data_IF_399782592556
#
_entry.id   IF_399782592556
#
_cell.length_a   1.000
_cell.length_b   1.000
_cell.length_c   1.000
_cell.angle_alpha   90.00
_cell.angle_beta   90.00
_cell.angle_gamma   90.00
#
_symmetry.space_group_name_H-M   'P 1'
#
loop_
_entity.id
_entity.type
_entity.pdbx_description
1 polymer ?
#
# COMPACT_ATOMS: atom_id res chain seq x y z
N UNK A 1 56.58 -3.97 33.57
CA UNK A 1 55.19 -3.42 33.86
C UNK A 1 54.30 -2.77 33.51
N UNK A 2 53.72 -3.01 32.67
CA UNK A 2 53.39 -1.42 31.88
C UNK A 2 51.91 -1.73 32.30
N UNK A 3 51.54 -0.88 32.90
CA UNK A 3 50.30 -0.63 33.85
C UNK A 3 49.26 0.41 32.82
N UNK A 4 48.33 -0.06 32.37
CA UNK A 4 47.18 0.07 31.41
C UNK A 4 46.55 1.32 32.10
N UNK A 5 46.99 2.75 31.84
CA UNK A 5 45.85 3.72 32.40
C UNK A 5 44.16 3.34 32.20
N UNK A 6 43.82 3.47 32.63
CA UNK A 6 41.86 2.92 32.81
C UNK A 6 41.48 4.05 32.51
N UNK A 7 40.89 4.58 31.07
CA UNK A 7 40.35 5.34 30.45
C UNK A 7 38.76 5.90 31.15
N UNK A 8 38.67 6.09 32.37
CA UNK A 8 37.89 6.12 32.83
C UNK A 8 38.07 7.90 34.07
N UNK A 9 36.64 8.40 34.24
CA UNK A 9 36.42 9.25 34.89
C UNK A 9 35.03 8.80 35.91
N UNK A 10 35.70 9.20 37.37
CA UNK A 10 33.90 9.42 37.96
C UNK A 10 33.94 10.62 38.52
N UNK A 11 32.30 10.73 38.35
CA UNK A 11 31.78 11.72 38.33
C UNK A 11 30.88 11.24 39.78
N UNK A 12 30.90 12.30 40.56
CA UNK A 12 30.12 11.84 42.42
C UNK A 12 29.50 13.21 42.31
N UNK A 13 28.29 12.76 42.47
CA UNK A 13 26.88 13.57 42.33
C UNK A 13 26.84 13.82 44.46
N UNK A 14 27.23 14.92 44.50
CA UNK A 14 26.81 14.92 45.80
C UNK A 14 25.65 15.95 46.47
N UNK A 15 24.53 15.11 46.88
CA UNK A 15 23.39 15.95 46.92
C UNK A 15 23.60 16.71 48.32
N UNK A 16 22.98 17.86 48.40
CA UNK A 16 23.16 18.93 50.24
C UNK A 16 22.29 18.24 51.65
N UNK A 17 21.25 17.56 50.87
CA UNK A 17 20.18 16.96 51.63
C UNK A 17 20.29 15.66 52.13
N UNK A 18 21.44 14.55 51.64
CA UNK A 18 20.96 13.82 52.03
C UNK A 18 22.87 12.89 51.63
N UNK A 19 23.25 12.27 53.02
CA UNK A 19 24.78 11.91 53.41
C UNK A 19 25.48 10.56 52.26
N UNK A 20 24.37 10.56 51.20
CA UNK A 20 24.81 9.50 50.48
C UNK A 20 25.56 10.00 49.44
N UNK A 21 26.61 9.76 48.55
CA UNK A 21 27.20 10.60 47.46
C UNK A 21 27.18 9.48 46.94
N UNK A 22 26.41 9.48 45.45
CA UNK A 22 26.29 8.21 44.25
C UNK A 22 27.61 8.77 43.39
N UNK A 23 28.66 7.98 42.90
CA UNK A 23 29.46 7.60 41.95
C UNK A 23 29.59 6.86 40.93
N UNK A 24 29.57 7.67 39.25
CA UNK A 24 28.67 6.91 38.15
C UNK A 24 30.49 7.19 37.58
N UNK A 25 31.18 5.80 37.16
CA UNK A 25 32.40 5.65 36.17
C UNK A 25 31.76 5.73 34.85
N UNK A 26 32.47 6.95 34.08
CA UNK A 26 32.18 7.02 32.54
C UNK A 26 33.45 7.15 31.94
N UNK A 27 33.89 6.20 30.75
CA UNK A 27 34.78 6.18 29.80
C UNK A 27 35.26 8.15 29.52
N UNK A 28 35.87 8.26 29.96
CA UNK A 28 36.79 9.99 29.76
C UNK A 28 36.28 10.21 28.48
N UNK A 29 36.45 9.31 27.52
CA UNK A 29 36.03 9.63 25.76
C UNK A 29 34.79 10.50 25.73
N UNK A 30 33.52 9.49 26.24
CA UNK A 30 32.30 10.36 26.41
C UNK A 30 32.68 11.88 27.07
N UNK A 31 32.77 11.79 28.25
CA UNK A 31 32.88 12.95 29.00
C UNK A 31 33.66 14.36 27.72
N UNK A 32 34.55 13.63 27.50
CA UNK A 32 35.15 15.19 26.25
C UNK A 32 34.23 15.34 25.17
N UNK A 33 33.58 13.97 24.96
CA UNK A 33 32.55 14.29 23.42
C UNK A 33 31.42 15.03 23.96
N UNK A 34 31.03 15.06 25.22
CA UNK A 34 29.88 15.38 25.78
C UNK A 34 29.03 16.73 24.99
N UNK A 35 29.65 17.58 24.41
CA UNK A 35 29.57 19.02 23.86
C UNK A 35 29.12 18.64 22.57
N UNK A 36 29.94 17.56 21.64
CA UNK A 36 28.83 17.38 20.63
C UNK A 36 27.55 16.04 20.71
N UNK A 37 27.44 15.67 21.84
CA UNK A 37 26.31 14.75 21.90
C UNK A 37 25.05 16.19 22.77
N UNK A 38 25.13 16.94 23.31
CA UNK A 38 24.68 17.74 23.68
C UNK A 38 24.04 19.03 22.25
N UNK A 39 24.76 19.20 21.32
CA UNK A 39 24.50 19.58 20.14
C UNK A 39 23.71 19.04 19.24
N UNK A 40 24.03 17.26 19.02
CA UNK A 40 23.61 16.56 18.35
C UNK A 40 22.10 16.07 18.60
N UNK A 41 21.77 16.50 20.01
CA UNK A 41 20.43 16.10 20.57
C UNK A 41 19.63 17.54 20.43
N UNK A 42 20.18 18.95 20.43
CA UNK A 42 19.74 20.41 20.38
C UNK A 42 19.08 20.33 18.86
N UNK A 43 20.38 19.72 17.68
CA UNK A 43 19.66 19.77 16.48
C UNK A 43 18.20 19.00 15.96
N UNK A 44 18.79 17.24 16.80
CA UNK A 44 17.10 16.42 16.53
C UNK A 44 16.39 17.01 16.73
N UNK A 45 15.99 18.04 18.05
CA UNK A 45 14.79 18.33 18.72
C UNK A 45 14.61 19.55 17.80
N UNK A 46 15.26 20.85 17.13
CA UNK A 46 14.90 21.26 16.42
C UNK A 46 14.39 21.61 14.64
N UNK A 47 14.89 19.89 14.62
CA UNK A 47 14.32 19.38 13.32
C UNK A 47 13.37 18.80 13.76
N UNK A 48 12.84 17.89 14.78
CA UNK A 48 11.62 17.46 15.22
C UNK A 48 10.82 18.65 15.50
N UNK A 49 11.06 19.79 16.11
CA UNK A 49 10.12 21.32 15.77
C UNK A 49 9.65 21.60 14.72
N UNK A 50 10.66 21.79 13.44
CA UNK A 50 10.31 22.30 12.35
C UNK A 50 9.70 21.45 11.45
N UNK A 51 9.76 19.92 11.78
CA UNK A 51 8.62 19.01 11.05
C UNK A 51 7.25 18.72 11.44
N UNK A 52 6.85 18.89 12.71
CA UNK A 52 5.50 19.45 13.19
C UNK A 52 5.40 20.69 13.04
N UNK A 53 6.11 21.81 12.94
CA UNK A 53 5.44 22.67 12.42
C UNK A 53 5.11 22.95 11.10
N UNK A 54 5.77 22.58 10.12
CA UNK A 54 5.85 22.17 8.80
C UNK A 54 4.66 21.34 8.07
N UNK A 55 4.17 20.43 9.11
CA UNK A 55 3.07 19.63 8.64
C UNK A 55 1.90 20.25 8.91
N UNK A 56 2.28 20.91 10.22
CA UNK A 56 0.35 21.75 10.74
C UNK A 56 0.46 22.70 10.15
N UNK A 57 1.59 23.77 9.32
CA UNK A 57 1.22 24.84 8.21
C UNK A 57 0.64 23.63 6.93
N UNK A 58 0.59 22.80 6.35
CA UNK A 58 0.61 21.96 5.63
C UNK A 58 -1.52 21.73 5.26
N UNK A 59 -1.39 21.12 6.53
CA UNK A 59 -2.51 20.50 7.60
C UNK A 59 -3.42 21.40 7.47
N UNK A 60 -3.50 22.88 7.99
CA UNK A 60 -4.05 24.47 8.29
C UNK A 60 -3.80 24.89 6.53
N UNK A 61 -3.47 24.72 5.60
CA UNK A 61 -3.47 25.00 4.16
C UNK A 61 -4.36 24.17 3.61
N UNK A 62 -4.58 22.91 3.81
CA UNK A 62 -5.29 22.12 2.91
C UNK A 62 -6.96 22.17 3.71
N UNK A 63 -6.88 22.40 4.71
CA UNK A 63 -8.13 22.80 5.81
C UNK A 63 -8.92 24.13 4.78
N UNK A 64 -8.04 25.46 5.01
CA UNK A 64 -8.61 26.46 4.01
C UNK A 64 -8.55 26.05 2.76
N UNK A 65 -8.46 25.25 1.79
CA UNK A 65 -8.65 24.98 0.42
C UNK A 65 -9.71 24.25 0.57
N UNK A 66 -10.15 23.13 1.65
CA UNK A 66 -11.37 22.91 1.66
C UNK A 66 -12.62 23.76 2.26
N UNK A 67 -12.30 24.52 2.34
CA UNK A 67 -13.21 25.88 3.19
C UNK A 67 -13.41 26.77 1.71
N UNK A 68 -12.39 26.58 1.13
CA UNK A 68 -13.01 27.87 -0.24
C UNK A 68 -13.57 26.97 -1.52
N UNK A 69 -13.35 26.03 -1.30
CA UNK A 69 -14.32 25.12 -2.08
C UNK A 69 -15.50 24.60 -1.62
N UNK A 70 -15.90 24.66 -0.43
CA UNK A 70 -17.34 24.19 0.23
C UNK A 70 -18.23 25.30 0.11
N UNK A 71 -17.52 26.84 -0.04
CA UNK A 71 -17.88 28.04 0.20
C UNK A 71 -18.50 28.25 -1.63
N UNK A 72 -17.75 27.87 -2.77
CA UNK A 72 -17.74 27.81 -4.32
C UNK A 72 -18.71 26.98 -4.33
N UNK A 73 -18.96 25.87 -3.90
CA UNK A 73 -19.94 24.95 -4.11
C UNK A 73 -21.48 25.24 -3.65
N UNK A 74 -21.45 26.21 -2.09
CA UNK A 74 -22.33 26.89 -1.89
C UNK A 74 -22.63 27.67 -2.91
N UNK A 75 -22.01 28.79 -3.40
CA UNK A 75 -22.02 29.71 -4.13
C UNK A 75 -22.92 29.48 -5.58
N UNK A 76 -22.18 28.36 -6.24
CA UNK A 76 -22.91 27.72 -7.33
C UNK A 76 -23.89 27.58 -6.99
N UNK A 77 -24.12 26.46 -6.03
CA UNK A 77 -25.41 25.83 -5.65
C UNK A 77 -26.47 26.84 -5.42
N UNK A 78 -26.69 28.34 -5.25
CA UNK A 78 -27.17 29.66 -5.10
C UNK A 78 -27.40 30.50 -6.52
N UNK A 79 -26.39 30.24 -7.37
CA UNK A 79 -26.82 30.56 -8.66
C UNK A 79 -27.27 29.90 -9.68
N UNK A 80 -27.78 28.65 -9.59
CA UNK A 80 -28.81 27.85 -10.39
C UNK A 80 -29.88 28.14 -10.20
N UNK A 81 -30.53 28.49 -11.02
CA UNK A 81 -32.01 28.73 -11.36
C UNK A 81 -32.72 27.55 -11.47
N UNK A 82 -33.76 27.49 -9.98
CA UNK A 82 -34.45 26.02 -10.06
C UNK A 82 -35.41 25.87 -11.56
N UNK A 83 -35.13 25.28 -12.19
CA UNK A 83 -35.26 24.56 -13.56
C UNK A 83 -34.44 24.81 -14.07
N UNK A 84 -33.22 24.09 -14.52
CA UNK A 84 -31.96 23.86 -15.29
C UNK A 84 -31.98 22.40 -15.43
N UNK A 85 -32.31 21.65 -15.95
CA UNK A 85 -31.88 20.31 -16.05
C UNK A 85 -30.42 20.46 -17.03
N UNK A 86 -29.22 20.68 -15.85
CA UNK A 86 -28.27 19.80 -16.54
C UNK A 86 -27.80 18.40 -16.24
N UNK A 87 -27.50 17.96 -17.56
CA UNK A 87 -27.53 16.54 -17.41
C UNK A 87 -26.23 15.96 -17.04
N UNK A 88 -26.49 16.13 -15.44
CA UNK A 88 -25.49 15.85 -14.36
C UNK A 88 -25.44 14.04 -14.91
N UNK A 89 -24.20 13.57 -14.57
CA UNK A 89 -24.09 12.36 -14.65
C UNK A 89 -24.66 11.84 -13.03
N UNK A 90 -25.38 10.89 -12.92
CA UNK A 90 -26.40 10.92 -12.14
C UNK A 90 -25.40 10.56 -10.36
N UNK A 91 -25.50 11.75 -9.78
CA UNK A 91 -25.31 11.40 -8.21
C UNK A 91 -27.12 10.52 -8.31
N UNK A 92 -26.90 9.61 -7.37
CA UNK A 92 -28.09 8.66 -6.99
C UNK A 92 -29.27 9.56 -6.48
N UNK A 93 -30.01 9.92 -7.15
CA UNK A 93 -31.45 10.60 -7.19
C UNK A 93 -31.98 10.99 -5.62
N UNK A 94 -32.16 12.35 -4.63
CA UNK A 94 -32.46 12.41 -3.50
C UNK A 94 -33.72 11.75 -2.77
N UNK A 95 -34.38 10.41 -3.48
CA UNK A 95 -35.32 9.49 -3.26
C UNK A 95 -35.02 8.28 -3.04
N UNK A 96 -33.90 7.88 -2.90
CA UNK A 96 -33.55 6.65 -2.20
C UNK A 96 -33.70 6.34 -1.17
N UNK A 97 -35.66 5.47 -0.90
CA UNK A 97 -35.83 4.93 0.14
C UNK A 97 -34.75 3.93 0.75
N UNK A 98 -34.53 4.14 2.18
CA UNK A 98 -33.63 2.98 2.75
C UNK A 98 -33.38 1.88 2.38
N UNK A 99 -34.04 1.06 1.54
CA UNK A 99 -34.00 0.09 0.72
C UNK A 99 -32.79 0.47 -0.37
N UNK A 100 -32.99 1.10 -1.32
CA UNK A 100 -32.10 1.28 -2.24
C UNK A 100 -30.67 1.79 -1.77
N UNK A 101 -30.40 2.20 -0.92
CA UNK A 101 -28.77 2.21 -0.12
C UNK A 101 -28.89 0.30 0.45
N UNK A 102 -29.42 0.17 1.04
CA UNK A 102 -29.80 -1.71 1.13
C UNK A 102 -29.21 -2.56 0.06
N UNK A 103 -29.70 -2.06 -1.14
CA UNK A 103 -29.34 -3.06 -2.21
C UNK A 103 -28.14 -2.77 -2.70
N UNK A 104 -27.80 -1.51 -2.88
CA UNK A 104 -26.61 -0.40 -3.26
C UNK A 104 -25.23 -1.39 -2.84
N UNK A 105 -25.33 -1.35 -1.57
CA UNK A 105 -24.48 -1.50 -0.14
C UNK A 105 -24.61 -3.28 -0.74
N UNK A 106 -25.46 -4.50 -0.55
CA UNK A 106 -25.25 -5.50 -0.74
C UNK A 106 -24.47 -5.83 -2.32
N UNK A 107 -25.11 -4.95 -3.49
CA UNK A 107 -24.47 -4.83 -4.72
C UNK A 107 -22.87 -4.97 -4.73
N UNK A 108 -22.21 -4.00 -3.92
CA UNK A 108 -20.93 -3.32 -3.44
C UNK A 108 -19.81 -4.45 -2.89
N UNK A 109 -20.74 -5.04 -2.10
CA UNK A 109 -19.99 -6.74 -0.99
C UNK A 109 -20.48 -7.49 -1.71
N UNK A 110 -21.09 -7.62 -2.54
CA UNK A 110 -20.61 -9.16 -3.58
C UNK A 110 -19.92 -8.90 -4.51
N UNK A 111 -19.28 -7.49 -5.14
CA UNK A 111 -18.59 -6.83 -6.05
C UNK A 111 -16.82 -6.97 -5.37
N UNK A 112 -17.26 -6.84 -4.24
CA UNK A 112 -15.70 -7.04 -3.31
C UNK A 112 -15.56 -8.34 -3.23
N UNK A 113 -16.69 -9.28 -3.01
CA UNK A 113 -16.27 -10.95 -3.14
C UNK A 113 -15.86 -11.66 -4.25
N UNK A 114 -16.60 -11.04 -5.34
CA UNK A 114 -16.27 -11.60 -6.41
C UNK A 114 -14.22 -10.99 -6.95
N UNK A 115 -14.40 -10.14 -6.46
CA UNK A 115 -12.68 -9.71 -6.51
C UNK A 115 -12.34 -10.39 -5.90
N UNK A 116 -12.03 -10.66 -4.88
CA UNK A 116 -11.57 -11.36 -3.39
C UNK A 116 -11.39 -13.01 -4.40
N UNK A 117 -12.67 -13.88 -4.66
CA UNK A 117 -12.22 -14.79 -5.25
C UNK A 117 -11.74 -15.41 -6.37
N UNK A 118 -11.64 -14.10 -7.36
CA UNK A 118 -10.95 -14.29 -8.46
C UNK A 118 -9.61 -14.06 -8.48
N UNK A 119 -9.09 -13.78 -6.97
CA UNK A 119 -7.88 -13.60 -6.43
C UNK A 119 -7.15 -15.20 -5.71
N UNK A 120 -8.43 -15.79 -5.63
CA UNK A 120 -8.01 -17.37 -4.89
C UNK A 120 -8.12 -16.55 -3.79
N UNK A 121 -8.97 -15.39 -2.84
CA UNK A 121 -8.75 -14.97 -1.30
C UNK A 121 -10.04 -15.38 -0.88
N UNK A 122 -10.21 -15.67 0.23
CA UNK A 122 -11.68 -15.96 0.78
C UNK A 122 -12.24 -14.58 0.89
N UNK A 123 -13.43 -14.14 0.12
CA UNK A 123 -14.52 -13.90 1.17
C UNK A 123 -15.19 -13.11 2.29
N UNK A 124 -15.78 -12.44 2.28
CA UNK A 124 -16.18 -12.36 3.41
C UNK A 124 -17.76 -12.86 3.54
N UNK A 125 -18.38 -12.93 4.83
CA UNK A 125 -19.83 -13.16 5.33
C UNK A 125 -20.56 -12.36 4.86
N UNK A 126 -22.02 -12.22 3.98
CA UNK A 126 -22.73 -11.13 3.87
C UNK A 126 -24.00 -10.84 5.09
N UNK A 127 -24.12 -12.23 5.67
CA UNK A 127 -24.96 -12.34 6.64
C UNK A 127 -24.95 -11.90 7.75
N UNK A 128 -23.72 -11.74 8.52
CA UNK A 128 -23.21 -10.58 9.58
C UNK A 128 -23.30 -9.16 9.60
N UNK A 129 -23.61 -8.69 7.86
CA UNK A 129 -23.77 -7.20 8.21
C UNK A 129 -24.81 -6.20 8.76
N UNK A 130 -24.97 -6.86 9.90
CA UNK A 130 -26.52 -5.87 10.73
C UNK A 130 -25.19 -5.39 11.82
N UNK A 131 -25.16 -4.05 11.86
CA UNK A 131 -24.31 -3.04 13.30
C UNK A 131 -25.41 -3.08 14.16
N UNK A 132 -24.74 -3.20 15.25
CA UNK A 132 -25.62 -3.37 16.94
C UNK A 132 -26.30 -2.33 16.96
N UNK A 133 -27.79 -2.07 17.19
CA UNK A 133 -28.46 -0.93 17.50
C UNK A 133 -28.00 -0.45 18.48
N UNK A 134 -27.12 -0.05 19.32
CA UNK A 134 -26.62 0.71 20.41
C UNK A 134 -26.05 1.70 19.98
N UNK A 135 -26.41 3.17 19.53
CA UNK A 135 -25.94 4.20 20.15
C UNK A 135 -26.83 5.51 19.39
N UNK A 136 -26.75 6.14 20.82
CA UNK A 136 -27.82 7.34 20.33
C UNK A 136 -27.23 8.60 19.46
N UNK A 137 -27.29 8.12 18.16
CA UNK A 137 -26.06 9.74 17.29
C UNK A 137 -27.58 10.08 16.41
N UNK A 138 -27.87 11.73 16.39
CA UNK A 138 -28.06 12.54 15.86
C UNK A 138 -28.13 12.50 14.52
N UNK A 139 -27.82 11.56 13.69
CA UNK A 139 -27.57 11.33 12.46
C UNK A 139 -28.85 10.88 11.90
N UNK A 140 -29.76 11.12 10.76
CA UNK A 140 -30.77 9.95 10.14
C UNK A 140 -29.93 9.17 9.96
N UNK A 141 -31.09 7.81 9.57
CA UNK A 141 -30.53 6.39 9.32
C UNK A 141 -30.38 6.85 7.59
N UNK A 142 -30.98 7.35 6.86
CA UNK A 142 -30.97 7.93 5.21
C UNK A 142 -29.32 8.43 4.69
N UNK A 143 -28.72 9.74 5.69
CA UNK A 143 -27.60 9.96 5.95
C UNK A 143 -26.50 8.64 6.24
N UNK A 144 -26.52 7.97 7.30
CA UNK A 144 -25.55 7.04 7.54
C UNK A 144 -25.41 5.89 6.58
N UNK A 145 -26.69 5.37 5.56
CA UNK A 145 -26.52 4.53 4.36
C UNK A 145 -26.19 5.54 3.57
N UNK A 146 -26.23 6.59 3.08
CA UNK A 146 -25.90 7.38 2.00
C UNK A 146 -24.03 6.70 2.52
N UNK A 147 -23.22 7.67 3.61
CA UNK A 147 -22.36 7.31 3.69
C UNK A 147 -21.41 6.31 3.75
N UNK A 148 -22.32 5.09 4.50
CA UNK A 148 -22.03 3.63 4.00
C UNK A 148 -21.60 3.40 2.54
N UNK A 149 -22.77 3.75 1.62
CA UNK A 149 -22.58 3.77 0.16
C UNK A 149 -21.94 4.39 -0.83
N UNK A 150 -21.28 5.57 0.23
CA UNK A 150 -20.24 5.68 -0.39
C UNK A 150 -18.67 5.23 0.40
N UNK A 151 -18.60 4.79 1.29
CA UNK A 151 -17.27 4.20 2.17
C UNK A 151 -17.41 3.13 0.81
N UNK A 152 -17.91 2.16 0.75
CA UNK A 152 -18.14 0.98 0.10
C UNK A 152 -17.53 1.26 -1.81
N UNK A 153 -18.17 2.36 -2.31
CA UNK A 153 -17.51 2.83 -3.11
C UNK A 153 -16.18 3.34 -3.22
N UNK A 154 -15.33 3.65 -2.50
CA UNK A 154 -14.29 4.06 -2.58
C UNK A 154 -13.41 2.80 -2.22
N UNK A 155 -13.92 1.49 -1.07
CA UNK A 155 -13.66 0.14 -0.70
C UNK A 155 -13.46 -0.29 -2.03
N UNK A 156 -14.77 -0.17 -2.86
CA UNK A 156 -14.43 -1.31 -4.10
C UNK A 156 -13.57 -1.10 -4.87
N UNK A 157 -13.22 0.42 -5.22
CA UNK A 157 -12.18 1.01 -6.22
C UNK A 157 -10.68 0.87 -5.74
N UNK A 158 -10.58 0.30 -4.68
CA UNK A 158 -9.68 0.91 -4.11
C UNK A 158 -8.77 -0.97 -4.42
N UNK A 159 -9.72 -2.04 -3.64
CA UNK A 159 -9.81 -3.41 -3.89
C UNK A 159 -9.57 -3.77 -5.44
N UNK A 160 -10.08 -3.15 -6.49
CA UNK A 160 -10.40 -3.21 -7.82
C UNK A 160 -8.89 -2.88 -8.29
N UNK A 161 -8.08 -2.14 -7.97
CA UNK A 161 -7.11 -1.54 -8.57
C UNK A 161 -5.62 -1.71 -7.82
N UNK A 162 -5.42 -2.39 -6.39
CA UNK A 162 -5.13 -2.95 -5.96
C UNK A 162 -4.24 -4.36 -5.83
N UNK A 163 -3.00 -4.60 -6.50
CA UNK A 163 -2.90 -5.96 -7.00
C UNK A 163 -3.08 -6.82 -5.53
N UNK A 164 -3.70 -7.33 -5.37
CA UNK A 164 -4.11 -8.08 -4.01
C UNK A 164 -3.93 -10.11 -5.00
N UNK A 165 -3.81 -10.99 -3.90
CA UNK A 165 -3.91 -12.13 -3.89
C UNK A 165 -3.02 -12.82 -5.05
N UNK A 166 -3.52 -13.79 -5.98
CA UNK A 166 -2.49 -15.06 -7.02
C UNK A 166 -2.09 -14.76 -8.23
N UNK A 167 -0.97 -14.30 -8.97
CA UNK A 167 -1.22 -14.26 -10.57
C UNK A 167 -1.43 -15.61 -10.73
N UNK A 168 -1.04 -16.81 -9.80
CA UNK A 168 -1.40 -18.40 -10.19
C UNK A 168 -1.52 -18.96 -9.24
N UNK A 169 -2.50 -19.54 -8.84
CA UNK A 169 -2.21 -20.52 -7.71
C UNK A 169 -1.48 -21.76 -7.50
N UNK A 170 -0.72 -21.24 -7.02
CA UNK A 170 1.07 -22.16 -6.57
C UNK A 170 2.12 -21.79 -5.77
N UNK A 171 2.74 -22.70 -5.44
CA UNK A 171 3.77 -22.58 -4.48
C UNK A 171 5.01 -21.55 -4.78
N UNK A 172 5.43 -20.99 -3.93
CA UNK A 172 6.70 -19.67 -4.06
C UNK A 172 7.25 -20.73 -3.95
N UNK A 173 8.24 -20.92 -5.20
CA UNK A 173 10.05 -21.25 -5.15
C UNK A 173 10.51 -20.52 -4.71
N UNK A 174 10.25 -19.09 -4.70
CA UNK A 174 11.84 -18.20 -4.68
C UNK A 174 11.25 -16.23 -3.86
N UNK A 175 11.23 -16.31 -2.76
CA UNK A 175 11.19 -15.13 -2.15
C UNK A 175 11.95 -13.91 -2.42
N UNK A 176 11.29 -12.87 -2.34
CA UNK A 176 11.80 -11.54 -2.28
C UNK A 176 12.72 -11.16 -1.69
N UNK A 177 13.81 -10.19 -2.24
CA UNK A 177 14.88 -9.56 -1.15
C UNK A 177 16.49 -10.07 -1.82
N UNK A 178 17.18 -10.36 -0.64
CA UNK A 178 19.04 -10.48 -1.06
C UNK A 178 18.64 -11.82 -0.98
N UNK A 179 19.13 -12.49 -2.37
CA UNK A 179 19.36 -13.99 -2.30
C UNK A 179 20.92 -14.29 -2.66
N UNK A 180 21.29 -16.00 -2.56
CA UNK A 180 22.64 -16.10 -3.37
C UNK A 180 22.15 -16.02 -4.53
N UNK A 181 23.02 -15.62 -6.09
CA UNK A 181 22.63 -15.76 -7.59
C UNK A 181 22.55 -16.86 -7.59
N UNK A 182 21.78 -17.16 -7.84
CA UNK A 182 21.36 -19.06 -8.89
C UNK A 182 22.41 -19.22 -10.22
N UNK A 183 22.87 -18.00 -10.54
CA UNK A 183 23.66 -18.31 -11.63
C UNK A 183 25.56 -17.96 -11.09
N UNK A 184 25.71 -18.07 -10.12
CA UNK A 184 26.81 -17.45 -9.42
C UNK A 184 26.70 -17.90 -8.14
N UNK A 185 27.20 -18.62 -7.41
CA UNK A 185 26.80 -19.28 -5.76
C UNK A 185 28.08 -18.26 -5.06
N UNK A 186 28.99 -17.19 -5.29
CA UNK A 186 29.68 -16.45 -4.80
C UNK A 186 29.44 -15.00 -4.88
N UNK A 187 28.14 -14.73 -5.25
CA UNK A 187 28.03 -13.42 -5.55
C UNK A 187 26.51 -13.67 -5.01
N UNK A 188 25.48 -12.58 -4.31
CA UNK A 188 24.39 -12.45 -4.17
C UNK A 188 23.88 -11.22 -4.28
N UNK A 189 22.30 -11.51 -5.20
CA UNK A 189 21.42 -10.72 -5.97
C UNK A 189 20.57 -10.49 -5.31
N UNK A 190 19.46 -9.08 -5.52
CA UNK A 190 18.78 -8.74 -5.27
C UNK A 190 17.57 -9.26 -6.35
N UNK A 191 16.81 -10.24 -5.58
CA UNK A 191 15.28 -10.54 -6.33
C UNK A 191 14.20 -9.42 -6.43
N UNK A 192 13.92 -8.88 -7.10
CA UNK A 192 12.65 -7.34 -7.00
C UNK A 192 11.63 -7.90 -7.01
N UNK A 193 10.82 -9.67 -6.76
CA UNK A 193 9.78 -10.54 -6.66
C UNK A 193 9.75 -10.94 -6.11
N UNK A 194 8.77 -12.61 -6.48
CA UNK A 194 8.47 -13.76 -6.47
C UNK A 194 8.27 -14.35 -7.59
N UNK A 195 8.87 -15.91 -7.22
CA UNK A 195 8.73 -16.63 -8.43
C UNK A 195 7.85 -17.86 -7.93
N UNK A 196 6.86 -17.96 -8.95
CA UNK A 196 5.64 -19.14 -8.30
C UNK A 196 6.28 -20.31 -9.21
N UNK A 197 6.27 -21.40 -8.72
CA UNK A 197 6.06 -22.46 -9.38
C UNK A 197 4.93 -22.78 -10.52
N UNK A 198 5.73 -23.13 -11.89
CA UNK A 198 4.56 -23.35 -12.84
C UNK A 198 5.46 -24.21 -14.24
N UNK A 199 4.55 -24.82 -14.88
CA UNK A 199 4.63 -25.58 -16.01
C UNK A 199 4.73 -24.87 -17.46
N UNK A 200 5.54 -24.69 -18.27
CA UNK A 200 5.09 -24.02 -19.48
C UNK A 200 4.06 -24.07 -20.03
N UNK A 201 3.14 -22.88 -20.29
CA UNK A 201 1.99 -22.73 -20.79
C UNK A 201 0.73 -22.42 -20.24
N UNK A 202 1.12 -22.97 -18.56
CA UNK A 202 0.40 -22.68 -17.58
C UNK A 202 -0.50 -21.47 -17.63
N UNK A 203 -1.48 -20.99 -17.31
CA UNK A 203 -2.37 -19.77 -17.20
C UNK A 203 -1.91 -18.34 -16.17
N UNK A 204 -1.44 -17.53 -16.17
CA UNK A 204 -1.29 -16.40 -15.93
C UNK A 204 -1.88 -15.00 -15.60
N UNK A 205 -2.17 -15.16 -14.56
CA UNK A 205 -3.52 -13.80 -14.15
C UNK A 205 -3.20 -12.31 -13.90
N UNK A 206 -3.89 -11.46 -14.41
CA UNK A 206 -3.48 -9.97 -13.85
C UNK A 206 -4.37 -10.34 -12.06
N UNK A 207 -3.99 -9.53 -11.43
CA UNK A 207 -4.23 -9.18 -9.99
C UNK A 207 -4.52 -8.06 -9.81
N UNK A 208 -5.13 -7.28 -10.31
CA UNK A 208 -5.61 -6.32 -10.33
C UNK A 208 -6.25 -5.37 -11.66
N UNK A 209 -6.92 -4.76 -11.59
CA UNK A 209 -7.58 -3.78 -12.94
C UNK A 209 -6.73 -3.06 -12.90
N UNK A 210 -6.27 -2.50 -14.80
CA UNK A 210 -5.37 -1.64 -15.01
C UNK A 210 -5.45 -1.71 -16.98
N UNK A 211 -4.25 -0.78 -16.76
CA UNK A 211 -3.86 -1.14 -18.28
C UNK A 211 -2.35 -1.50 -18.56
N UNK A 212 -2.24 -2.36 -19.62
CA UNK A 212 -0.99 -2.31 -20.12
C UNK A 212 -0.30 -1.63 -20.43
N UNK A 213 1.02 -1.34 -19.96
CA UNK A 213 2.04 -0.26 -20.52
C UNK A 213 3.31 -1.14 -21.13
N UNK A 214 3.40 -2.06 -21.16
CA UNK A 214 4.43 -3.15 -21.64
C UNK A 214 3.95 -4.42 -21.94
N UNK A 215 4.26 -5.03 -23.20
CA UNK A 215 4.38 -6.06 -23.86
C UNK A 215 6.17 -6.59 -24.66
N UNK A 216 6.29 -7.45 -24.50
CA UNK A 216 7.70 -7.70 -25.53
C UNK A 216 8.86 -8.29 -24.57
N UNK A 217 9.44 -8.47 -25.20
CA UNK A 217 11.26 -9.14 -24.40
C UNK A 217 11.80 -8.28 -23.64
N UNK A 218 12.30 -8.01 -22.26
CA UNK A 218 12.87 -7.24 -21.69
C UNK A 218 14.10 -8.06 -20.60
N UNK A 219 15.95 -7.26 -21.39
CA UNK A 219 16.53 -7.79 -20.43
C UNK A 219 16.68 -8.52 -18.86
N UNK A 220 17.11 -10.28 -18.88
CA UNK A 220 16.60 -10.88 -17.31
C UNK A 220 15.61 -11.02 -17.52
N UNK A 221 14.43 -10.42 -17.38
CA UNK A 221 12.75 -10.85 -17.70
C UNK A 221 12.63 -12.03 -18.88
N UNK A 222 12.89 -11.99 -20.00
CA UNK A 222 12.36 -12.59 -20.87
C UNK A 222 11.51 -11.68 -21.81
N UNK A 223 10.48 -12.78 -21.93
CA UNK A 223 9.06 -12.08 -22.19
C UNK A 223 8.32 -11.74 -20.92
N UNK A 224 8.08 -10.58 -21.18
CA UNK A 224 7.01 -9.92 -19.73
C UNK A 224 6.03 -9.06 -20.32
N UNK A 225 5.37 -9.05 -19.33
CA UNK A 225 3.58 -8.02 -19.41
C UNK A 225 4.16 -6.81 -17.81
N UNK A 226 3.83 -5.46 -18.50
CA UNK A 226 3.82 -4.43 -17.58
C UNK A 226 2.53 -4.14 -17.40
N UNK A 227 2.11 -4.61 -16.00
CA UNK A 227 0.46 -3.56 -16.29
C UNK A 227 0.30 -2.25 -14.75
N UNK A 228 0.11 -0.85 -15.56
CA UNK A 228 -0.13 -0.22 -14.60
C UNK A 228 -1.75 -0.63 -14.04
N UNK A 229 -1.63 0.17 -12.26
CA UNK A 229 -2.94 0.03 -11.88
C UNK A 229 -3.00 1.70 -11.54
N UNK A 230 -4.30 1.79 -10.41
CA UNK A 230 -4.02 2.83 -10.03
C UNK A 230 -3.11 3.16 -8.85
N UNK A 231 -3.34 3.87 -7.75
CA UNK A 231 -2.62 4.73 -6.54
C UNK A 231 -1.09 4.07 -7.04
N UNK A 232 0.05 4.55 -7.82
CA UNK A 232 1.18 3.83 -8.25
C UNK A 232 1.08 2.73 -8.37
N UNK A 233 0.62 2.06 -8.41
CA UNK A 233 0.98 0.70 -8.31
C UNK A 233 1.25 -0.08 -9.50
N UNK A 234 2.35 -1.06 -9.98
CA UNK A 234 2.45 -1.77 -11.07
C UNK A 234 2.43 -3.21 -10.76
N UNK A 235 2.28 -3.58 -11.78
CA UNK A 235 2.57 -5.55 -11.56
C UNK A 235 3.32 -5.96 -13.07
N UNK A 236 4.12 -7.01 -12.56
CA UNK A 236 5.15 -7.08 -13.77
C UNK A 236 5.55 -8.90 -13.52
N UNK A 237 5.15 -9.44 -14.36
CA UNK A 237 4.90 -10.90 -14.73
C UNK A 237 5.97 -11.20 -16.03
N UNK A 238 6.70 -12.39 -15.89
CA UNK A 238 8.18 -12.50 -16.13
C UNK A 238 8.24 -13.84 -16.89
N UNK A 239 9.39 -14.27 -17.61
CA UNK A 239 9.48 -15.11 -17.99
C UNK A 239 8.80 -16.17 -19.19
N UNK A 240 7.75 -15.74 -19.42
CA UNK A 240 6.67 -16.21 -20.58
C UNK A 240 6.89 -16.59 -21.71
N UNK A 241 6.21 -17.58 -21.95
CA UNK A 241 5.74 -18.39 -23.07
C UNK A 241 5.20 -18.01 -24.10
N UNK A 242 3.98 -17.11 -23.41
CA UNK A 242 3.02 -16.76 -24.41
C UNK A 242 2.70 -15.24 -23.54
N UNK A 243 2.52 -14.17 -25.01
CA UNK A 243 1.92 -13.10 -24.08
C UNK A 243 0.60 -13.18 -25.08
N UNK A 244 -0.66 -12.50 -24.24
CA UNK A 244 -2.09 -13.02 -25.07
C UNK A 244 -2.49 -11.27 -24.75
N UNK A 245 -2.06 -9.90 -24.37
CA UNK A 245 -2.49 -8.88 -24.88
C UNK A 245 -1.43 -7.95 -25.20
N UNK A 246 -2.13 -6.96 -25.32
CA UNK A 246 -1.31 -5.88 -26.56
C UNK A 246 -0.87 -4.26 -25.69
N UNK A 247 0.01 -3.56 -25.94
CA UNK A 247 0.05 -2.85 -25.19
C UNK A 247 -1.01 -1.68 -25.02
N UNK A 248 -1.84 -1.03 -23.95
CA UNK A 248 -2.70 0.05 -24.14
C UNK A 248 -3.64 -0.78 -23.79
N UNK A 249 -4.16 -2.23 -23.74
CA UNK A 249 -4.94 -2.96 -23.62
C UNK A 249 -5.52 -2.48 -22.04
N UNK A 250 -6.69 -2.35 -21.71
CA UNK A 250 -7.46 -2.73 -20.60
C UNK A 250 -7.40 -3.90 -20.03
N UNK A 251 -7.71 -4.29 -19.19
CA UNK A 251 -7.51 -5.82 -18.32
C UNK A 251 -8.16 -5.42 -16.74
N UNK A 252 -9.06 -6.74 -16.92
CA UNK A 252 -9.66 -6.89 -15.71
C UNK A 252 -8.77 -8.01 -14.43
N UNK A 253 -8.84 -7.86 -13.53
CA UNK A 253 -8.53 -8.60 -12.39
C UNK A 253 -9.25 -10.61 -12.58
N UNK A 254 -8.58 -11.20 -12.83
CA UNK A 254 -8.22 -12.68 -13.46
C UNK A 254 -8.21 -12.59 -14.56
N UNK A 255 -8.08 -11.77 -15.56
CA UNK A 255 -8.54 -12.25 -17.17
C UNK A 255 -6.66 -12.59 -17.44
N UNK A 256 -6.78 -13.71 -18.08
CA UNK A 256 -5.46 -14.86 -18.50
C UNK A 256 -4.79 -13.56 -19.40
N UNK A 257 -3.64 -13.06 -18.95
CA UNK A 257 -2.70 -11.86 -19.75
C UNK A 257 -1.71 -12.57 -20.19
N UNK A 258 -1.54 -14.04 -19.80
CA UNK A 258 0.05 -14.72 -20.79
C UNK A 258 0.17 -16.38 -20.31
N UNK A 259 1.10 -16.77 -20.45
CA UNK A 259 1.55 -18.26 -20.01
C UNK A 259 2.59 -18.23 -19.78
N UNK A 260 3.21 -18.98 -18.48
CA UNK A 260 4.31 -19.56 -17.97
C UNK A 260 4.95 -19.96 -18.52
N UNK A 261 6.57 -19.83 -19.05
CA UNK A 261 7.54 -20.26 -19.72
C UNK A 261 8.70 -20.49 -19.08
N UNK A 262 9.97 -20.05 -19.83
CA UNK A 262 11.37 -20.14 -19.53
C UNK A 262 12.44 -19.05 -20.23
N UNK A 263 11.73 -17.98 -20.43
CA UNK A 263 12.13 -17.50 -21.47
C UNK A 263 13.27 -16.18 -20.93
N UNK A 264 14.25 -15.58 -21.06
CA UNK A 264 15.18 -14.34 -20.79
C UNK A 264 16.29 -15.22 -19.47
N UNK A 265 16.59 -14.94 -18.39
CA UNK A 265 17.91 -14.93 -17.48
C UNK A 265 16.80 -16.30 -16.39
N UNK A 266 16.58 -17.28 -16.47
CA UNK A 266 16.16 -18.06 -15.37
C UNK A 266 16.61 -19.92 -15.48
N UNK A 267 16.55 -20.26 -14.62
CA UNK A 267 16.70 -21.62 -14.02
C UNK A 267 15.95 -23.02 -14.65
N UNK A 268 14.58 -22.58 -14.96
CA UNK A 268 13.24 -23.38 -15.53
C UNK A 268 12.14 -22.60 -15.24
N UNK A 269 11.45 -23.70 -16.14
CA UNK A 269 10.43 -22.74 -16.10
C UNK A 269 9.03 -22.63 -15.01
N UNK A 270 8.81 -21.42 -14.67
CA UNK A 270 8.16 -20.30 -13.94
C UNK A 270 7.49 -19.51 -13.79
N UNK A 271 7.16 -18.59 -12.99
CA UNK A 271 6.40 -16.99 -13.08
C UNK A 271 7.13 -16.39 -12.36
N UNK A 272 7.72 -15.35 -12.71
CA UNK A 272 8.98 -14.10 -11.84
C UNK A 272 7.56 -13.36 -11.58
N UNK A 273 7.27 -12.47 -10.33
CA UNK A 273 5.96 -12.15 -10.32
C UNK A 273 6.53 -10.63 -9.36
N UNK A 274 6.43 -9.43 -9.81
CA UNK A 274 6.55 -8.04 -9.17
C UNK A 274 5.78 -7.54 -9.01
N UNK A 275 5.29 -6.44 -7.69
CA UNK A 275 4.69 -5.61 -7.44
C UNK A 275 5.40 -4.22 -7.16
N UNK A 276 5.20 -3.16 -7.88
CA UNK A 276 5.73 -2.12 -7.43
C UNK A 276 5.02 -0.83 -7.13
N UNK A 277 6.09 -0.03 -6.29
CA UNK A 277 4.87 1.29 -6.25
C UNK A 277 5.78 2.68 -6.54
N UNK A 278 4.95 3.10 -6.75
CA UNK A 278 5.87 4.46 -7.55
C UNK A 278 7.12 3.79 -8.63
N UNK A 279 6.90 3.09 -8.79
CA UNK A 279 8.65 2.88 -9.89
C UNK A 279 9.00 1.69 -9.20
N UNK A 280 9.51 1.68 -7.43
CA UNK A 280 10.38 0.52 -6.59
C UNK A 280 9.58 -0.71 -6.12
N UNK A 281 9.88 -1.76 -7.20
CA UNK A 281 10.12 -2.80 -5.98
C UNK A 281 9.36 -3.08 -4.89
N UNK A 282 8.11 -3.85 -3.93
CA UNK A 282 8.12 -4.07 -3.08
C UNK A 282 7.78 -5.35 -2.90
N UNK A 283 8.21 -5.80 -1.89
CA UNK A 283 7.75 -7.55 -1.39
C UNK A 283 6.06 -7.77 -1.81
N UNK A 284 5.66 -8.74 -2.61
CA UNK A 284 4.61 -8.80 -3.07
C UNK A 284 3.98 -9.98 -2.12
N UNK A 285 4.40 -10.70 -1.53
CA UNK A 285 3.93 -11.85 -0.28
C UNK A 285 2.82 -10.82 0.48
N UNK A 286 3.43 -9.67 0.93
CA UNK A 286 2.10 -8.64 1.59
C UNK A 286 0.86 -8.26 0.79
N UNK A 287 1.10 -8.80 -0.38
CA UNK A 287 -0.74 -9.05 -1.09
C UNK A 287 -1.00 -10.09 -1.49
N UNK A 288 -0.35 -11.32 -1.21
CA UNK A 288 -1.04 -12.53 -1.30
C UNK A 288 -2.10 -12.94 -0.56
N UNK A 289 -1.85 -12.65 0.92
CA UNK A 289 -3.21 -12.64 2.08
C UNK A 289 -3.76 -11.44 2.39
N UNK A 290 -4.85 -11.77 2.94
CA UNK A 290 -5.60 -10.52 3.36
C UNK A 290 -5.20 -10.71 5.02
N UNK A 291 -4.69 -11.71 5.37
CA UNK A 291 -4.27 -11.45 7.04
C UNK A 291 -2.76 -11.89 7.10
N UNK A 292 -2.38 -10.80 7.60
CA UNK A 292 -1.35 -10.09 8.12
C UNK A 292 -1.45 -9.68 9.38
#
# INVERSE_FOLDING_TARGET
>A
MNLKLTNFSTIIIVNKNQEQTKSIRVKTKHLKRMKHYIVSIVCVILALGGTVAYLTSKNNSHEQEKQQLLTQIAQLKSKVPAGTVIPVIAAPAANSTASGYIQSIQGKLQKINDYLRKRGLKGFSTKDVGGDNSSSNTVSDNEKYSLYDEYLTRLVNSVAFTPMGYPRLSSITSGFGYRANPFDSESAELHPGVDFKGATGDPVRVTADGKVVFTGRKSGYGNCIIVQHKNDFQTLYGHLSRINVDDGQQVKTGDVIGKVGSTGRTTGPHLHYEVRKGGKPINPVKFLTLNN
#
